data_IF_655801686944
#
_entry.id   IF_655801686944
#
_cell.length_a   1.000
_cell.length_b   1.000
_cell.length_c   1.000
_cell.angle_alpha   90.00
_cell.angle_beta   90.00
_cell.angle_gamma   90.00
#
_symmetry.space_group_name_H-M   'P 1'
#
loop_
_entity.id
_entity.type
_entity.pdbx_description
1 polymer ?
#
# COMPACT_ATOMS: atom_id res chain seq x y z
N UNK A 1 -3.93 -17.27 -8.54
CA UNK A 1 -3.70 -16.72 -7.24
C UNK A 1 -4.66 -17.55 -6.19
N UNK A 2 -4.92 -17.88 -5.30
CA UNK A 2 -5.74 -18.07 -4.30
C UNK A 2 -6.48 -17.33 -3.37
N UNK A 3 -7.42 -17.63 -2.29
CA UNK A 3 -8.41 -16.50 -1.94
C UNK A 3 -7.84 -15.79 -1.10
N UNK A 4 -6.18 -15.29 -0.94
CA UNK A 4 -5.89 -14.77 0.28
C UNK A 4 -5.82 -13.44 -0.01
N UNK A 5 -6.17 -12.65 1.13
CA UNK A 5 -5.99 -11.11 0.81
C UNK A 5 -5.10 -10.72 2.13
N UNK A 6 -4.20 -9.80 1.86
CA UNK A 6 -2.95 -9.23 2.55
C UNK A 6 -3.36 -8.15 2.95
N UNK A 7 -3.52 -7.70 4.40
CA UNK A 7 -4.13 -6.46 4.69
C UNK A 7 -2.93 -5.58 5.42
N UNK A 8 -3.43 -4.35 5.30
CA UNK A 8 -1.96 -3.22 5.67
C UNK A 8 -2.53 -2.02 6.46
N UNK A 9 -2.31 -0.72 7.24
CA UNK A 9 -2.30 0.17 7.10
C UNK A 9 -1.43 1.67 6.44
N UNK A 10 -1.96 2.62 6.21
CA UNK A 10 -1.40 3.52 5.87
C UNK A 10 -1.01 4.55 7.21
N UNK A 11 0.47 4.63 7.07
CA UNK A 11 0.68 5.84 8.04
C UNK A 11 1.77 6.92 7.68
N UNK A 12 0.79 7.99 7.41
CA UNK A 12 1.57 9.08 7.18
C UNK A 12 2.17 9.91 8.13
N UNK A 13 3.73 9.94 7.62
CA UNK A 13 3.93 10.38 8.93
C UNK A 13 4.91 11.86 8.53
N UNK A 14 4.78 11.92 6.97
CA UNK A 14 5.17 13.70 7.17
C UNK A 14 4.04 14.16 5.63
N UNK A 15 3.36 15.27 5.43
CA UNK A 15 2.66 16.08 4.27
C UNK A 15 3.34 17.13 4.19
N UNK A 16 4.90 17.11 4.60
CA UNK A 16 5.59 18.18 3.97
C UNK A 16 6.24 17.32 2.72
N UNK A 17 5.98 18.90 2.04
CA UNK A 17 6.30 18.59 -0.07
C UNK A 17 6.49 19.99 -0.75
N UNK A 18 7.49 19.95 -1.36
CA UNK A 18 8.23 20.59 -2.62
C UNK A 18 7.41 20.93 -3.42
N UNK A 19 6.95 19.76 -4.07
CA UNK A 19 6.10 19.88 -5.42
C UNK A 19 5.23 20.49 -5.58
N UNK A 20 4.60 20.71 -6.49
CA UNK A 20 3.07 21.56 -6.37
C UNK A 20 2.14 21.07 -7.81
N UNK A 21 2.04 19.39 -7.34
CA UNK A 21 1.48 18.70 -8.36
C UNK A 21 0.12 19.13 -8.26
N UNK A 22 -0.70 19.58 -9.10
CA UNK A 22 -2.26 19.85 -9.48
C UNK A 22 -3.11 19.00 -9.13
N UNK A 23 -2.66 18.08 -9.05
CA UNK A 23 -4.06 17.03 -8.43
C UNK A 23 -3.82 16.93 -6.77
N UNK A 24 -2.93 17.02 -5.75
CA UNK A 24 -2.62 16.65 -4.77
C UNK A 24 -2.95 17.69 -3.53
N UNK A 25 -3.38 16.90 -2.50
CA UNK A 25 -3.82 18.04 -1.81
C UNK A 25 -2.04 18.86 -0.69
N UNK A 26 -1.43 17.81 -0.95
CA UNK A 26 0.28 18.29 -0.27
C UNK A 26 0.49 18.71 -0.65
N UNK A 27 0.46 19.72 -2.04
CA UNK A 27 1.34 20.24 -3.04
C UNK A 27 1.58 21.90 -2.30
N UNK A 28 2.72 22.12 -2.16
CA UNK A 28 3.65 23.29 -1.44
C UNK A 28 2.67 24.86 -1.65
N UNK A 29 1.69 24.59 -2.49
CA UNK A 29 1.17 26.06 -2.63
C UNK A 29 -0.13 25.81 -2.11
N UNK A 30 -0.40 24.81 -1.40
CA UNK A 30 -2.21 24.61 -0.88
C UNK A 30 -2.01 25.34 0.37
N UNK A 31 -2.77 26.47 0.40
CA UNK A 31 -2.58 27.05 1.93
C UNK A 31 -3.63 26.33 2.85
N UNK A 32 -4.38 25.84 2.44
CA UNK A 32 -5.59 25.07 3.35
C UNK A 32 -4.44 24.18 4.17
N UNK A 33 -3.54 23.28 3.73
CA UNK A 33 -2.86 22.29 4.17
C UNK A 33 -1.77 22.50 5.68
N UNK A 34 -2.16 21.94 6.69
CA UNK A 34 -1.25 22.51 8.14
C UNK A 34 -0.32 21.14 7.82
N UNK A 35 1.08 22.21 7.37
CA UNK A 35 2.47 21.42 7.40
C UNK A 35 2.32 20.73 8.75
N UNK A 36 2.88 19.36 9.11
CA UNK A 36 3.68 18.71 10.10
C UNK A 36 4.30 17.58 9.47
N UNK A 37 5.32 17.17 10.34
CA UNK A 37 6.35 15.96 10.33
C UNK A 37 5.93 15.34 11.63
N UNK A 38 5.72 14.18 11.74
CA UNK A 38 6.06 13.26 13.07
C UNK A 38 7.36 13.32 13.45
N UNK A 39 7.35 13.52 14.97
CA UNK A 39 8.47 13.62 15.83
C UNK A 39 8.77 11.63 16.13
N UNK A 40 9.61 11.27 16.48
CA UNK A 40 9.95 9.74 16.93
C UNK A 40 8.72 9.15 18.23
N UNK A 41 8.17 10.14 18.92
CA UNK A 41 7.20 10.12 20.24
C UNK A 41 5.61 9.96 19.63
N UNK A 42 5.96 10.75 18.01
CA UNK A 42 4.22 11.11 17.43
C UNK A 42 4.24 9.54 16.63
N UNK A 43 5.21 8.69 15.82
CA UNK A 43 5.27 7.65 14.90
C UNK A 43 5.08 6.65 15.74
N UNK A 44 5.86 6.67 17.38
CA UNK A 44 5.26 5.52 18.04
C UNK A 44 3.98 5.33 18.93
N UNK A 45 3.40 6.64 19.25
CA UNK A 45 1.87 6.53 19.36
C UNK A 45 1.24 6.16 18.42
N UNK A 46 1.39 6.88 17.09
CA UNK A 46 0.48 6.30 15.76
C UNK A 46 0.55 4.79 15.45
N UNK A 47 1.74 4.41 15.70
CA UNK A 47 2.02 2.93 15.88
C UNK A 47 1.47 1.95 16.72
N UNK A 48 1.42 2.27 18.01
CA UNK A 48 0.67 1.94 19.05
C UNK A 48 -1.06 1.64 18.57
N UNK A 49 -1.70 2.75 18.36
CA UNK A 49 -3.13 2.70 17.91
C UNK A 49 -3.30 2.25 16.71
N UNK A 50 -2.28 1.99 15.47
CA UNK A 50 -1.82 1.13 14.49
C UNK A 50 -2.09 -0.56 14.69
N UNK A 51 -1.25 -1.02 15.53
CA UNK A 51 -1.59 -2.24 16.53
C UNK A 51 -2.49 -2.72 17.52
N UNK A 52 -3.04 -1.63 18.00
CA UNK A 52 -4.38 -1.67 18.66
C UNK A 52 -5.56 -2.24 18.26
N UNK A 53 -5.66 -1.94 16.50
CA UNK A 53 -6.83 -2.20 15.61
C UNK A 53 -6.04 -3.66 15.02
N UNK A 54 -5.21 -4.38 14.95
CA UNK A 54 -4.78 -5.80 14.85
C UNK A 54 -4.03 -6.06 13.74
N UNK A 55 -3.82 -4.97 13.54
CA UNK A 55 -2.94 -4.75 12.00
C UNK A 55 -1.39 -5.47 12.44
N UNK A 56 -0.14 -5.88 11.44
CA UNK A 56 0.79 -5.95 11.55
C UNK A 56 1.72 -5.94 10.57
N UNK A 57 0.83 -4.97 9.14
CA UNK A 57 1.81 -4.92 8.36
C UNK A 57 1.41 -3.00 8.10
N UNK A 58 2.49 -2.27 8.22
CA UNK A 58 1.71 -1.43 7.03
C UNK A 58 2.57 -0.39 6.42
N UNK A 59 1.82 1.01 5.38
CA UNK A 59 2.92 1.58 4.35
C UNK A 59 3.07 2.69 4.80
N UNK A 60 4.63 3.63 5.58
CA UNK A 60 4.78 4.84 6.00
C UNK A 60 4.94 5.52 4.51
N UNK A 61 4.04 6.22 4.76
CA UNK A 61 4.47 7.63 3.65
C UNK A 61 4.62 8.90 3.85
N UNK A 62 5.56 9.43 2.89
CA UNK A 62 6.19 10.99 3.07
C UNK A 62 6.47 11.45 1.55
N UNK A 63 5.58 12.87 2.59
CA UNK A 63 5.59 13.93 1.32
C UNK A 63 7.62 14.58 0.94
N UNK A 64 7.45 14.39 -0.76
CA UNK A 64 8.85 14.69 -0.67
C UNK A 64 9.41 16.04 -0.34
N UNK A 65 10.24 16.37 0.69
CA UNK A 65 10.82 17.40 1.46
C UNK A 65 11.93 16.96 1.96
N UNK A 66 13.07 17.86 1.86
CA UNK A 66 14.17 18.09 2.35
C UNK A 66 14.32 17.08 4.02
N UNK A 67 13.57 17.32 4.76
CA UNK A 67 13.28 17.12 6.18
C UNK A 67 12.39 15.64 6.13
N UNK A 68 12.04 14.88 5.19
CA UNK A 68 11.79 13.81 4.83
C UNK A 68 13.18 13.01 4.07
N UNK A 69 14.20 13.25 4.44
CA UNK A 69 15.25 12.48 3.88
C UNK A 69 15.19 10.90 3.88
N UNK A 70 16.36 10.11 3.67
CA UNK A 70 16.59 8.99 4.23
C UNK A 70 16.95 9.06 5.60
N UNK A 71 17.93 9.27 6.03
CA UNK A 71 17.43 9.08 7.62
C UNK A 71 16.70 9.18 8.32
N UNK A 72 15.40 10.15 8.44
CA UNK A 72 14.47 10.81 8.80
C UNK A 72 13.40 9.15 8.76
N UNK A 73 13.78 9.14 7.29
CA UNK A 73 12.47 7.36 6.81
C UNK A 73 13.22 6.10 7.77
N UNK A 74 14.53 6.25 7.73
CA UNK A 74 15.19 5.04 8.30
C UNK A 74 14.85 5.12 9.87
N UNK A 75 15.04 6.34 10.41
CA UNK A 75 14.48 6.30 11.89
C UNK A 75 13.25 6.21 12.61
N UNK A 76 12.23 6.47 11.29
CA UNK A 76 10.97 6.01 11.44
C UNK A 76 10.70 4.91 10.81
N UNK A 77 11.34 4.07 10.49
CA UNK A 77 11.51 2.70 10.44
C UNK A 77 11.97 1.60 11.26
N UNK A 78 12.62 2.45 12.10
CA UNK A 78 13.20 1.27 13.41
C UNK A 78 12.06 2.03 14.39
N UNK A 79 11.63 3.02 14.48
CA UNK A 79 10.62 3.58 15.81
C UNK A 79 9.60 2.52 15.91
N UNK A 80 9.07 2.41 14.02
CA UNK A 80 8.16 1.65 14.35
C UNK A 80 8.30 0.08 14.26
N UNK A 81 9.01 -0.68 14.39
CA UNK A 81 9.97 -1.79 14.38
C UNK A 81 10.06 -1.66 16.05
N UNK A 82 10.42 -1.22 16.86
CA UNK A 82 10.73 -1.15 18.27
C UNK A 82 8.91 -1.24 18.83
N UNK A 83 8.21 -0.71 18.65
CA UNK A 83 6.59 -0.85 18.98
C UNK A 83 6.11 -2.35 19.12
N UNK A 84 5.96 -2.68 20.80
CA UNK A 84 5.01 -3.41 20.99
C UNK A 84 3.95 -3.16 21.87
N UNK A 85 3.08 -4.13 21.58
CA UNK A 85 1.54 -3.97 22.51
C UNK A 85 1.32 -5.01 22.89
N UNK A 86 0.79 -5.20 24.42
CA UNK A 86 0.25 -6.15 24.67
C UNK A 86 -1.16 -6.66 24.24
N UNK A 87 -1.20 -8.06 23.73
CA UNK A 87 -2.82 -8.83 22.90
C UNK A 87 -3.40 -8.42 24.05
N UNK A 88 -5.02 -8.11 23.63
CA UNK A 88 -6.16 -8.21 24.28
C UNK A 88 -6.44 -9.30 24.98
N UNK A 89 -5.99 -10.30 24.41
CA UNK A 89 -6.04 -11.78 25.04
C UNK A 89 -5.27 -11.76 26.14
N UNK A 90 -4.11 -11.12 26.34
CA UNK A 90 -3.50 -10.83 27.05
C UNK A 90 -1.97 -12.79 27.38
N UNK A 91 -2.24 -12.62 26.11
CA UNK A 91 -1.18 -13.72 25.95
C UNK A 91 0.30 -14.13 24.79
N UNK A 92 0.55 -12.69 25.20
CA UNK A 92 1.55 -12.11 24.25
C UNK A 92 1.34 -10.06 24.00
N UNK A 93 2.12 -10.48 22.61
CA UNK A 93 2.31 -9.06 22.14
C UNK A 93 2.51 -9.21 20.90
N UNK A 94 1.68 -8.08 20.38
CA UNK A 94 1.74 -7.93 18.64
C UNK A 94 2.86 -6.75 18.21
N UNK A 95 3.30 -6.85 17.29
CA UNK A 95 4.09 -5.11 16.93
C UNK A 95 3.76 -5.33 15.14
N UNK A 96 4.20 -4.45 14.36
CA UNK A 96 4.38 -4.46 13.31
C UNK A 96 5.44 -5.21 12.34
N UNK A 97 5.36 -6.52 11.56
CA UNK A 97 6.30 -7.30 11.31
C UNK A 97 6.74 -6.93 9.92
N UNK A 98 6.17 -5.96 9.23
CA UNK A 98 6.85 -5.38 8.03
C UNK A 98 6.40 -4.08 7.38
N UNK A 99 6.95 -3.59 7.17
CA UNK A 99 7.04 -1.70 6.84
C UNK A 99 7.17 -1.26 5.39
N UNK A 100 6.66 -1.11 4.85
CA UNK A 100 6.52 -0.97 3.15
C UNK A 100 6.40 0.48 3.31
N UNK A 101 6.74 1.57 2.24
CA UNK A 101 6.90 2.71 1.95
C UNK A 101 7.27 3.24 0.86
N UNK A 102 6.00 4.45 0.84
CA UNK A 102 6.00 4.88 -0.29
C UNK A 102 6.23 6.45 -0.05
N UNK A 103 7.41 6.77 -0.77
CA UNK A 103 8.28 8.32 -0.56
C UNK A 103 9.20 8.14 -1.95
N UNK A 104 9.18 9.77 -1.87
CA UNK A 104 10.13 9.74 -3.14
C UNK A 104 10.98 8.99 -3.71
N UNK A 105 11.02 9.90 -4.78
CA UNK A 105 12.57 8.65 -5.65
C UNK A 105 14.20 9.48 -5.19
N UNK A 106 14.51 8.61 -4.85
CA UNK A 106 16.16 8.69 -4.06
C UNK A 106 17.49 8.30 -4.54
N UNK A 107 18.29 8.76 -4.87
CA UNK A 107 19.98 7.96 -5.35
C UNK A 107 19.95 6.88 -4.73
N UNK A 108 20.98 5.80 -5.34
CA UNK A 108 20.91 4.61 -4.83
C UNK A 108 21.79 4.45 -3.48
N UNK A 109 22.74 5.56 -3.24
CA UNK A 109 23.47 5.51 -2.02
C UNK A 109 22.08 5.60 -0.35
N UNK A 110 20.91 6.26 -1.06
CA UNK A 110 20.05 6.57 0.09
C UNK A 110 19.24 5.65 0.05
N UNK A 111 19.19 4.87 -1.19
CA UNK A 111 18.13 3.54 -0.94
C UNK A 111 18.72 2.51 -0.02
N UNK A 112 20.15 2.43 -0.43
CA UNK A 112 20.63 1.52 0.18
C UNK A 112 20.72 1.59 2.22
N UNK A 113 20.24 2.80 2.41
CA UNK A 113 20.23 2.91 3.98
C UNK A 113 18.99 2.67 4.46
N UNK A 114 18.20 2.68 3.66
CA UNK A 114 16.73 2.34 3.29
C UNK A 114 16.40 0.72 3.66
N UNK A 115 17.29 0.19 2.80
CA UNK A 115 17.43 -1.17 2.60
C UNK A 115 17.72 -2.01 4.00
N UNK A 116 18.93 -1.38 4.52
CA UNK A 116 19.76 -1.65 5.75
C UNK A 116 18.59 -1.24 7.16
N UNK A 117 17.96 -0.60 6.76
CA UNK A 117 16.71 -0.45 7.69
C UNK A 117 15.95 -1.00 7.99
N UNK A 118 15.84 -2.11 6.98
CA UNK A 118 14.98 -3.27 6.67
C UNK A 118 13.31 -3.18 5.99
N UNK A 119 13.41 -2.00 5.09
CA UNK A 119 12.07 -1.60 4.60
C UNK A 119 11.58 -2.93 4.07
N UNK A 120 10.27 -3.18 3.97
CA UNK A 120 9.38 -3.61 2.80
C UNK A 120 9.56 -3.65 1.31
N UNK A 121 8.58 -3.18 1.01
CA UNK A 121 8.58 -2.52 -0.39
C UNK A 121 8.36 -1.24 -0.81
N UNK A 122 9.74 -0.87 -1.51
CA UNK A 122 9.85 0.73 -1.88
C UNK A 122 8.53 0.98 -3.20
N UNK A 123 8.15 1.65 -3.05
CA UNK A 123 6.99 2.32 -3.64
C UNK A 123 6.76 3.57 -3.97
N UNK A 124 6.97 4.03 -5.34
CA UNK A 124 7.05 5.28 -6.11
C UNK A 124 5.69 4.86 -7.21
N UNK A 125 4.97 5.67 -7.09
CA UNK A 125 3.95 5.52 -8.58
C UNK A 125 4.74 6.87 -9.85
N UNK A 126 4.85 6.67 -10.81
CA UNK A 126 4.92 7.16 -11.87
C UNK A 126 4.20 8.02 -12.18
N UNK A 127 2.79 8.07 -11.11
CA UNK A 127 1.15 8.87 -11.85
C UNK A 127 0.86 8.75 -13.28
N UNK A 128 1.69 9.04 -13.98
CA UNK A 128 1.15 9.58 -15.71
C UNK A 128 2.58 8.49 -16.29
N UNK A 129 2.33 7.84 -17.19
CA UNK A 129 3.30 7.74 -17.93
C UNK A 129 3.45 8.17 -19.41
N UNK A 130 2.42 8.99 -19.52
CA UNK A 130 2.47 10.25 -20.87
C UNK A 130 3.40 11.46 -20.65
N UNK A 131 4.80 11.40 -21.30
CA UNK A 131 5.19 12.42 -20.81
C UNK A 131 4.94 13.69 -20.97
N UNK A 132 4.32 14.28 -21.72
CA UNK A 132 3.58 15.45 -22.03
C UNK A 132 2.68 15.39 -21.18
N UNK A 133 1.70 15.05 -20.46
CA UNK A 133 0.66 14.88 -19.45
C UNK A 133 1.42 15.27 -18.44
N UNK A 134 2.52 14.44 -18.18
CA UNK A 134 3.19 14.67 -16.68
C UNK A 134 4.14 15.69 -16.47
N UNK A 135 4.64 16.71 -18.01
CA UNK A 135 5.00 18.08 -17.87
C UNK A 135 3.89 18.68 -17.17
N UNK A 136 2.39 18.69 -17.79
CA UNK A 136 1.32 19.87 -17.79
C UNK A 136 1.37 19.67 -16.10
N UNK A 137 1.30 18.39 -15.38
CA UNK A 137 0.85 17.94 -14.01
C UNK A 137 1.86 18.05 -13.00
N UNK A 138 3.15 18.41 -13.44
CA UNK A 138 4.43 18.57 -12.56
C UNK A 138 5.27 19.62 -13.08
N UNK A 139 4.92 21.22 -12.34
CA UNK A 139 6.30 22.41 -12.55
C UNK A 139 7.62 22.01 -12.57
N UNK A 140 8.16 22.27 -13.97
CA UNK A 140 9.24 21.48 -14.23
C UNK A 140 10.52 22.24 -13.28
N UNK A 141 10.26 23.30 -12.67
CA UNK A 141 11.09 23.45 -11.36
C UNK A 141 10.60 23.25 -10.30
N UNK A 142 10.37 21.94 -10.55
CA UNK A 142 10.05 21.27 -9.08
C UNK A 142 11.11 20.03 -8.87
N UNK A 143 11.51 19.06 -8.41
CA UNK A 143 12.18 18.00 -8.31
C UNK A 143 11.09 17.03 -8.90
N UNK A 144 9.73 16.58 -8.98
CA UNK A 144 8.87 15.46 -9.02
C UNK A 144 8.72 16.21 -10.53
N UNK A 145 9.05 17.43 -11.02
CA UNK A 145 8.90 17.84 -13.05
C UNK A 145 9.83 17.04 -13.13
N UNK A 146 11.03 16.29 -12.94
CA UNK A 146 11.84 15.49 -13.61
C UNK A 146 11.52 13.64 -14.00
N UNK A 147 10.31 13.34 -15.18
CA UNK A 147 9.84 12.26 -15.70
C UNK A 147 10.86 11.47 -15.44
N UNK A 148 12.01 11.65 -16.31
CA UNK A 148 13.12 10.41 -16.57
C UNK A 148 13.77 10.01 -14.73
N UNK A 149 13.80 10.73 -13.93
CA UNK A 149 14.34 10.35 -12.76
C UNK A 149 13.17 9.77 -11.53
N UNK A 150 12.18 9.94 -11.92
CA UNK A 150 10.95 9.32 -11.42
C UNK A 150 10.49 7.91 -11.99
N UNK A 151 10.43 8.26 -13.56
CA UNK A 151 10.29 6.51 -14.04
C UNK A 151 11.27 4.83 -13.43
N UNK A 152 12.45 5.92 -13.20
CA UNK A 152 13.78 5.22 -12.92
C UNK A 152 13.83 4.88 -11.72
N UNK A 153 13.17 5.04 -10.73
CA UNK A 153 13.05 4.99 -9.30
C UNK A 153 13.05 3.61 -9.04
N UNK A 154 12.03 2.56 -9.64
CA UNK A 154 12.41 1.18 -9.04
C UNK A 154 13.80 0.54 -9.64
N UNK A 155 13.98 1.09 -10.79
CA UNK A 155 15.94 0.42 -10.96
C UNK A 155 16.57 0.98 -9.94
N UNK A 156 16.95 2.46 -9.76
CA UNK A 156 17.90 2.72 -8.43
C UNK A 156 17.57 1.86 -7.05
N UNK A 157 16.32 1.44 -7.22
CA UNK A 157 15.80 0.44 -5.82
C UNK A 157 16.81 -0.81 -5.93
N UNK A 158 16.41 -1.09 -7.11
CA UNK A 158 17.14 -2.68 -7.42
C UNK A 158 18.28 -2.70 -7.17
N UNK A 159 18.70 -1.36 -7.69
CA UNK A 159 20.25 -1.35 -7.84
C UNK A 159 21.26 -1.54 -6.30
N UNK A 160 20.16 -0.57 -5.52
CA UNK A 160 20.51 -0.77 -4.39
C UNK A 160 20.75 -1.64 -3.13
N UNK A 161 19.59 -2.94 -3.93
CA UNK A 161 19.59 -4.04 -3.63
C UNK A 161 18.23 -4.43 -2.95
N UNK A 162 17.44 -3.48 -2.78
CA UNK A 162 15.74 -3.16 -2.81
C UNK A 162 15.32 -4.45 -4.16
N UNK A 163 14.99 -5.34 -3.84
CA UNK A 163 14.20 -6.56 -4.54
C UNK A 163 13.02 -6.60 -4.86
N UNK A 164 12.05 -5.91 -3.87
CA UNK A 164 10.80 -5.77 -3.28
C UNK A 164 10.00 -4.49 -3.71
N UNK A 165 9.73 -4.22 -5.11
CA UNK A 165 9.35 -2.90 -5.34
C UNK A 165 7.74 -2.80 -5.75
N UNK A 166 7.20 -1.99 -5.96
CA UNK A 166 5.99 -1.44 -6.03
C UNK A 166 5.81 -0.25 -7.12
N UNK A 167 5.20 -0.70 -8.63
CA UNK A 167 4.84 0.69 -9.64
C UNK A 167 3.16 0.62 -9.28
N UNK A 168 3.51 2.46 -10.16
CA UNK A 168 1.76 2.47 -9.89
C UNK A 168 1.25 3.60 -11.35
N UNK A 169 0.10 3.86 -11.41
CA UNK A 169 -0.16 4.95 -11.78
C UNK A 169 -1.43 5.56 -11.44
N UNK A 170 -1.95 7.17 -11.31
CA UNK A 170 -3.00 7.59 -10.58
C UNK A 170 -4.22 7.54 -11.60
N UNK A 171 -4.93 7.10 -11.83
CA UNK A 171 -5.77 6.50 -12.88
C UNK A 171 -7.11 8.05 -12.96
N UNK A 172 -6.89 8.68 -13.74
CA UNK A 172 -7.71 10.18 -13.51
C UNK A 172 -6.72 10.92 -14.48
N UNK A 173 -5.11 10.50 -14.51
CA UNK A 173 -4.47 11.76 -14.98
C UNK A 173 -4.33 11.83 -16.40
N UNK A 174 -4.62 11.10 -17.14
CA UNK A 174 -4.32 10.80 -18.62
C UNK A 174 -5.65 9.22 -18.84
N UNK A 175 -5.62 8.95 -20.56
CA UNK A 175 -6.19 7.97 -20.65
C UNK A 175 -5.97 6.50 -20.21
N UNK A 176 -6.75 5.87 -19.43
CA UNK A 176 -6.30 4.64 -18.85
C UNK A 176 -6.03 3.48 -19.12
N UNK A 177 -5.98 3.16 -20.76
CA UNK A 177 -5.69 2.25 -21.56
C UNK A 177 -4.18 2.43 -22.20
N UNK A 178 -3.56 3.81 -22.01
CA UNK A 178 -2.25 3.95 -22.10
C UNK A 178 -1.55 3.75 -20.89
N UNK A 179 -2.13 4.39 -19.50
CA UNK A 179 -1.31 3.98 -18.02
C UNK A 179 -1.34 3.00 -17.76
N UNK A 180 -2.17 1.86 -18.41
CA UNK A 180 -2.26 0.20 -18.37
C UNK A 180 -1.52 -0.17 -19.33
N UNK A 181 -0.95 0.41 -20.10
CA UNK A 181 0.13 -0.25 -21.20
C UNK A 181 1.50 0.13 -20.49
N UNK A 182 1.62 1.20 -19.90
CA UNK A 182 2.59 2.47 -19.15
C UNK A 182 3.04 1.43 -17.97
N UNK A 183 2.46 0.60 -17.36
CA UNK A 183 2.45 -0.49 -16.05
C UNK A 183 2.62 -1.97 -16.51
N UNK A 184 2.26 -2.39 -17.50
CA UNK A 184 2.78 -3.81 -18.33
C UNK A 184 4.01 -3.29 -18.79
N UNK A 185 4.70 -2.34 -19.48
CA UNK A 185 5.54 -2.19 -20.06
C UNK A 185 7.00 -1.90 -19.17
N UNK A 186 6.36 -1.36 -18.10
CA UNK A 186 7.68 -1.39 -17.38
C UNK A 186 7.68 -2.51 -16.41
N UNK A 187 6.78 -3.15 -16.12
CA UNK A 187 6.57 -4.28 -15.04
C UNK A 187 7.97 -5.17 -16.06
N UNK A 188 7.10 -5.45 -17.59
CA UNK A 188 8.37 -6.25 -18.23
C UNK A 188 9.79 -5.66 -18.21
N UNK A 189 10.07 -4.08 -18.17
CA UNK A 189 10.96 -3.34 -18.29
C UNK A 189 11.99 -4.18 -17.23
N UNK A 190 11.80 -4.19 -15.67
CA UNK A 190 12.18 -4.30 -14.93
C UNK A 190 12.35 -6.17 -14.71
N UNK A 191 11.88 -6.79 -15.28
CA UNK A 191 12.11 -8.17 -15.89
C UNK A 191 13.43 -8.42 -16.42
N UNK A 192 13.17 -7.75 -17.80
CA UNK A 192 14.80 -8.03 -18.51
C UNK A 192 15.33 -7.46 -17.87
N UNK A 193 15.54 -6.37 -17.13
CA UNK A 193 16.58 -5.43 -16.63
C UNK A 193 17.51 -6.39 -15.63
N UNK A 194 16.48 -7.37 -14.54
CA UNK A 194 16.91 -7.73 -13.34
C UNK A 194 16.65 -8.67 -13.10
N UNK A 195 15.73 -9.76 -13.67
CA UNK A 195 14.78 -10.87 -14.16
C UNK A 195 13.94 -10.95 -13.20
N UNK A 196 13.77 -9.93 -12.75
CA UNK A 196 12.10 -10.08 -11.73
C UNK A 196 11.75 -8.55 -11.84
N UNK A 197 9.65 -8.75 -12.11
CA UNK A 197 9.13 -7.78 -12.18
C UNK A 197 8.49 -6.97 -10.61
N UNK A 198 7.84 -6.21 -10.89
CA UNK A 198 7.31 -5.45 -9.29
C UNK A 198 6.55 -6.51 -8.43
N UNK A 199 6.88 -7.02 -7.65
CA UNK A 199 6.22 -7.17 -6.43
C UNK A 199 4.36 -7.16 -6.63
N UNK A 200 4.11 -5.97 -6.38
CA UNK A 200 2.82 -5.33 -6.84
C UNK A 200 2.61 -4.20 -7.56
N UNK A 201 1.41 -3.56 -7.55
CA UNK A 201 1.07 -2.86 -8.97
C UNK A 201 -0.23 -2.21 -8.49
N UNK A 202 -0.31 -0.84 -7.89
CA UNK A 202 -1.39 -0.26 -7.80
C UNK A 202 -2.14 0.82 -8.56
N UNK A 203 -3.38 0.86 -8.74
CA UNK A 203 -3.94 1.58 -10.13
C UNK A 203 -4.93 2.37 -9.23
N UNK A 204 -4.61 3.41 -7.94
CA UNK A 204 -5.58 4.19 -7.52
C UNK A 204 -6.21 4.95 -8.55
N UNK A 205 -7.69 5.31 -8.65
CA UNK A 205 -8.28 6.27 -9.49
C UNK A 205 -8.16 7.49 -8.51
N UNK A 206 -8.02 8.53 -9.10
CA UNK A 206 -7.99 10.02 -8.23
C UNK A 206 -9.43 10.13 -8.08
N UNK A 207 -9.52 11.06 -6.72
CA UNK A 207 -10.76 11.41 -5.67
C UNK A 207 -10.62 12.48 -5.26
N UNK A 208 -11.78 13.03 -5.07
CA UNK A 208 -11.59 14.39 -4.67
C UNK A 208 -10.21 14.89 -3.80
N UNK A 209 -9.40 16.10 -4.23
CA UNK A 209 -8.70 16.33 -3.30
C UNK A 209 -9.12 18.17 -2.67
N UNK A 210 -8.42 18.31 -1.47
CA UNK A 210 -8.51 19.69 -1.09
C UNK A 210 -7.76 20.82 -1.77
N UNK A 211 -8.26 21.83 -2.25
CA UNK A 211 -7.62 22.34 -2.92
C UNK A 211 -7.62 22.31 -4.76
N UNK A 212 -7.63 20.84 -4.95
CA UNK A 212 -7.28 19.92 -6.37
C UNK A 212 -8.70 20.70 -7.67
N UNK A 213 -8.83 21.01 -8.36
CA UNK A 213 -9.98 21.74 -9.54
C UNK A 213 -9.57 20.50 -10.09
N UNK A 214 -8.29 19.64 -10.85
CA UNK A 214 -8.27 18.84 -11.82
C UNK A 214 -8.97 17.55 -11.04
N UNK A 215 -8.69 17.09 -9.60
CA UNK A 215 -8.84 16.04 -8.82
C UNK A 215 -10.55 15.82 -9.44
N UNK A 216 -11.59 16.21 -9.89
CA UNK A 216 -13.28 16.70 -9.79
C UNK A 216 -13.16 16.71 -11.16
N UNK A 217 -12.84 17.69 -11.99
CA UNK A 217 -12.56 18.01 -13.75
C UNK A 217 -11.68 17.29 -14.34
N UNK A 218 -11.14 16.72 -14.33
CA UNK A 218 -10.23 15.93 -15.06
C UNK A 218 -11.04 15.29 -16.26
N UNK A 219 -10.71 15.42 -17.59
CA UNK A 219 -11.39 14.35 -18.93
C UNK A 219 -11.03 13.22 -19.13
N UNK A 220 -10.43 12.92 -17.78
CA UNK A 220 -9.87 10.98 -18.36
C UNK A 220 -10.05 10.77 -16.65
N UNK A 221 -11.34 11.21 -15.92
CA UNK A 221 -11.98 10.17 -15.02
C UNK A 221 -12.31 9.09 -15.56
N UNK A 222 -11.90 7.91 -14.74
CA UNK A 222 -12.19 6.43 -14.86
C UNK A 222 -13.92 6.23 -13.78
N UNK A 223 -14.46 5.98 -14.95
CA UNK A 223 -15.65 4.99 -14.22
C UNK A 223 -15.70 3.79 -13.80
N UNK A 224 -16.73 3.09 -13.42
CA UNK A 224 -16.51 1.92 -12.86
C UNK A 224 -16.17 0.77 -13.94
N UNK A 225 -17.05 0.41 -14.32
CA UNK A 225 -17.01 -0.07 -15.78
C UNK A 225 -15.18 -0.21 -16.59
N UNK A 226 -14.96 0.86 -16.62
CA UNK A 226 -13.67 1.13 -17.16
C UNK A 226 -12.12 0.62 -16.27
N UNK A 227 -12.65 1.25 -15.06
CA UNK A 227 -12.07 0.65 -13.97
C UNK A 227 -12.08 -1.13 -13.44
N UNK A 228 -12.74 -1.46 -13.68
CA UNK A 228 -12.87 -2.88 -13.80
C UNK A 228 -12.41 -3.64 -14.55
N UNK A 229 -12.29 -3.15 -15.74
CA UNK A 229 -11.84 -3.61 -17.21
C UNK A 229 -10.40 -3.22 -16.78
N UNK A 230 -9.87 -2.28 -16.66
CA UNK A 230 -8.28 -2.00 -16.49
C UNK A 230 -7.63 -3.09 -15.15
N UNK A 231 -8.13 -3.13 -14.45
CA UNK A 231 -8.59 -4.88 -13.08
C UNK A 231 -8.13 -6.06 -14.11
N UNK A 232 -8.89 -6.11 -14.92
CA UNK A 232 -8.81 -7.56 -15.36
C UNK A 232 -7.35 -7.54 -16.37
N UNK A 233 -7.17 -6.28 -17.13
CA UNK A 233 -6.35 -6.36 -18.16
C UNK A 233 -4.91 -6.64 -17.21
N UNK A 234 -4.62 -5.67 -16.08
CA UNK A 234 -3.45 -6.21 -14.88
C UNK A 234 -3.34 -7.59 -14.87
N UNK A 235 -4.34 -8.16 -14.26
CA UNK A 235 -4.07 -9.05 -13.92
C UNK A 235 -3.61 -10.62 -14.93
N UNK A 236 -4.01 -10.22 -16.46
CA UNK A 236 -4.08 -11.54 -17.38
C UNK A 236 -2.78 -11.28 -18.06
N UNK A 237 -2.05 -9.46 -17.70
CA UNK A 237 -0.91 -9.00 -18.13
C UNK A 237 0.53 -9.87 -17.23
N UNK A 238 -0.01 -9.23 -16.05
CA UNK A 238 1.43 -9.16 -15.23
C UNK A 238 0.74 -10.49 -14.04
N UNK A 239 0.16 -11.39 -14.43
CA UNK A 239 -0.18 -12.96 -13.74
C UNK A 239 0.52 -12.70 -12.43
N UNK A 240 1.94 -12.80 -12.17
CA UNK A 240 2.44 -12.53 -10.74
C UNK A 240 2.56 -12.44 -9.74
N UNK A 241 1.81 -10.35 -10.43
CA UNK A 241 2.19 -9.47 -9.68
C UNK A 241 1.01 -9.66 -8.46
N UNK A 242 1.29 -8.71 -7.04
CA UNK A 242 0.38 -8.67 -6.27
C UNK A 242 -0.32 -7.26 -7.07
N UNK A 243 -2.00 -7.03 -7.07
CA UNK A 243 -2.38 -5.52 -7.04
C UNK A 243 -3.61 -5.53 -6.15
N UNK A 244 -2.97 -3.97 -6.01
CA UNK A 244 -3.82 -3.51 -4.77
C UNK A 244 -4.87 -2.38 -5.04
N UNK A 245 -5.78 -2.81 -4.32
CA UNK A 245 -7.08 -2.08 -4.47
C UNK A 245 -7.45 -1.34 -3.17
N UNK A 246 -7.61 -0.13 -3.06
CA UNK A 246 -7.79 0.66 -1.77
C UNK A 246 -8.90 1.14 -1.22
N UNK A 247 -8.77 1.94 0.16
CA UNK A 247 -10.28 2.16 0.59
C UNK A 247 -10.16 3.78 0.05
N UNK A 248 -9.75 4.45 -0.91
CA UNK A 248 -9.85 5.35 -1.86
C UNK A 248 -11.40 4.88 -2.77
N UNK A 249 -11.66 3.44 -3.01
CA UNK A 249 -13.17 3.14 -3.57
C UNK A 249 -14.02 3.10 -2.51
N UNK A 250 -15.39 3.12 -3.07
CA UNK A 250 -16.13 2.54 -2.54
C UNK A 250 -16.69 1.20 -1.88
N UNK A 251 -17.01 0.84 -0.70
CA UNK A 251 -17.01 -0.61 -0.01
C UNK A 251 -17.37 -1.32 -1.15
N UNK A 252 -18.82 -1.13 -1.92
CA UNK A 252 -19.37 -1.93 -2.70
C UNK A 252 -18.76 -2.96 -3.77
N UNK A 253 -17.71 -1.56 -4.37
CA UNK A 253 -16.82 -1.80 -5.49
C UNK A 253 -15.53 -2.20 -5.40
N UNK A 254 -14.78 -1.97 -4.03
CA UNK A 254 -13.70 -2.93 -3.66
C UNK A 254 -14.27 -4.26 -3.25
N UNK A 255 -15.27 -4.80 -2.76
CA UNK A 255 -15.84 -6.04 -3.16
C UNK A 255 -15.55 -6.78 -4.24
N UNK A 256 -16.27 -6.10 -5.32
CA UNK A 256 -16.27 -6.65 -6.46
C UNK A 256 -15.07 -6.64 -6.94
N UNK A 257 -14.04 -5.73 -7.21
CA UNK A 257 -12.87 -5.79 -7.95
C UNK A 257 -11.82 -6.85 -6.98
N UNK A 258 -11.72 -6.91 -5.75
CA UNK A 258 -11.03 -8.23 -5.43
C UNK A 258 -11.38 -9.66 -6.08
N UNK A 259 -12.73 -9.69 -6.55
CA UNK A 259 -12.81 -10.85 -6.98
C UNK A 259 -12.28 -10.54 -8.72
N UNK A 260 -11.57 -10.19 -9.21
CA UNK A 260 -10.78 -9.84 -10.28
C UNK A 260 -9.17 -10.01 -9.83
N UNK A 261 -9.07 -10.53 -8.99
CA UNK A 261 -7.82 -10.96 -8.76
C UNK A 261 -6.86 -10.22 -8.37
N UNK A 262 -7.86 -9.27 -6.93
CA UNK A 262 -7.06 -8.55 -6.04
C UNK A 262 -6.23 -8.96 -5.08
N UNK A 263 -4.92 -9.06 -4.56
CA UNK A 263 -4.24 -9.50 -3.72
C UNK A 263 -3.98 -8.88 -2.51
N UNK A 264 -3.96 -7.60 -2.69
CA UNK A 264 -4.05 -6.57 -1.33
C UNK A 264 -5.19 -5.72 -0.98
N UNK A 265 -4.79 -4.97 0.46
CA UNK A 265 -6.11 -4.28 0.64
C UNK A 265 -5.31 -3.19 2.15
N UNK A 266 -5.89 -2.42 2.02
CA UNK A 266 -6.22 -1.49 3.55
C UNK A 266 -7.52 -1.49 4.03
N UNK A 267 -7.76 -1.34 5.02
CA UNK A 267 -8.47 -1.06 6.22
C UNK A 267 -8.42 -0.19 7.27
N UNK A 268 -9.62 0.01 7.99
CA UNK A 268 -9.09 1.23 9.02
C UNK A 268 -8.19 2.25 8.61
N UNK A 269 -8.61 3.08 7.08
CA UNK A 269 -7.44 3.78 6.57
C UNK A 269 -8.02 4.90 7.37
N UNK A 270 -6.79 5.67 7.91
CA UNK A 270 -6.28 7.30 8.39
C UNK A 270 -5.49 7.93 7.51
N UNK A 271 -6.03 9.01 6.88
CA UNK A 271 -4.89 9.09 5.89
C UNK A 271 -4.62 10.66 5.94
N UNK A 272 -4.66 11.36 7.45
CA UNK A 272 -4.26 12.28 8.20
C UNK A 272 -3.08 12.25 8.91
N UNK A 273 -1.70 13.10 8.89
CA UNK A 273 -1.16 13.36 9.71
C UNK A 273 -1.57 13.28 11.10
N UNK A 274 -0.78 12.14 12.11
CA UNK A 274 -1.39 12.16 13.55
C UNK A 274 -3.03 11.44 13.44
N UNK A 275 -3.18 10.99 12.69
CA UNK A 275 -4.84 11.32 12.75
C UNK A 275 -5.13 9.10 13.14
N UNK A 276 -4.41 8.57 13.88
CA UNK A 276 -4.36 7.10 14.56
C UNK A 276 -4.62 7.56 16.05
N UNK A 277 -3.33 8.13 16.89
CA UNK A 277 -3.48 8.18 17.93
C UNK A 277 -4.56 9.40 18.81
N UNK A 278 -4.88 10.35 17.88
CA UNK A 278 -5.48 11.62 18.37
C UNK A 278 -7.21 11.11 18.16
N UNK A 279 -7.59 10.84 19.25
CA UNK A 279 -9.06 11.04 19.57
C UNK A 279 -9.78 12.49 18.73
N UNK A 280 -9.24 13.88 19.34
CA UNK A 280 -9.41 15.19 19.20
C UNK A 280 -9.53 14.99 17.43
N UNK A 281 -8.66 14.84 17.02
CA UNK A 281 -7.95 15.11 15.84
C UNK A 281 -8.91 14.54 14.65
N UNK A 282 -9.63 13.63 14.31
CA UNK A 282 -10.78 13.51 13.44
C UNK A 282 -11.47 14.43 12.84
N UNK A 283 -12.24 15.04 13.93
CA UNK A 283 -12.93 16.29 13.79
C UNK A 283 -12.14 17.39 13.06
N UNK A 284 -11.21 17.63 13.42
CA UNK A 284 -10.36 18.53 12.67
C UNK A 284 -9.54 18.19 11.69
N UNK A 285 -9.54 17.10 10.93
CA UNK A 285 -8.51 16.76 10.16
C UNK A 285 -9.51 16.92 8.47
N UNK A 286 -10.65 16.76 8.44
CA UNK A 286 -11.13 16.70 7.40
C UNK A 286 -10.24 17.86 6.09
N UNK A 287 -9.92 18.68 6.09
CA UNK A 287 -8.81 19.45 5.98
C UNK A 287 -7.97 19.27 5.11
N UNK A 288 -7.07 18.01 6.25
CA UNK A 288 -5.84 17.70 6.37
C UNK A 288 -4.98 16.82 5.15
N UNK A 289 -6.27 16.16 4.32
CA UNK A 289 -5.80 14.76 4.11
C UNK A 289 -5.53 14.96 2.66
N UNK A 290 -4.50 14.00 1.63
CA UNK A 290 -4.15 14.39 0.69
C UNK A 290 -5.52 14.06 -0.47
N UNK A 291 -6.55 13.18 -0.33
CA UNK A 291 -7.92 12.61 -0.59
C UNK A 291 -8.47 12.27 0.23
N UNK A 292 -9.77 12.27 -0.49
CA UNK A 292 -11.07 11.73 0.15
C UNK A 292 -10.81 10.23 0.11
N UNK A 293 -11.28 9.65 0.76
CA UNK A 293 -11.80 8.23 1.23
C UNK A 293 -12.98 7.38 0.92
N UNK A 294 -13.43 6.22 0.38
CA UNK A 294 -14.29 6.06 -0.35
C UNK A 294 -15.13 4.86 0.45
N UNK A 295 -14.50 4.34 1.99
CA UNK A 295 -14.52 3.15 2.22
C UNK A 295 -14.04 3.69 3.77
N UNK A 296 -14.45 3.66 5.09
CA UNK A 296 -13.92 3.74 6.57
C UNK A 296 -14.34 3.04 7.18
N UNK A 297 -14.78 1.91 6.89
CA UNK A 297 -15.00 0.88 7.84
C UNK A 297 -13.72 0.51 8.31
N UNK A 298 -13.93 -0.37 9.71
CA UNK A 298 -12.73 -0.40 10.46
C UNK A 298 -12.61 -2.17 9.92
N UNK A 299 -11.11 -2.61 10.13
CA UNK A 299 -10.56 -3.89 10.01
C UNK A 299 -11.05 -4.63 9.86
N UNK A 300 -12.20 -4.87 11.39
CA UNK A 300 -12.68 -6.08 11.65
C UNK A 300 -14.45 -5.99 10.87
N UNK A 301 -14.86 -5.06 10.05
CA UNK A 301 -15.70 -5.27 9.40
C UNK A 301 -15.26 -5.89 7.95
N UNK A 302 -14.29 -5.10 7.51
CA UNK A 302 -14.18 -6.01 6.26
C UNK A 302 -13.56 -7.11 6.17
N UNK A 303 -12.47 -7.19 7.26
CA UNK A 303 -12.41 -9.12 7.27
C UNK A 303 -13.35 -9.85 7.50
N UNK A 304 -14.81 -9.13 8.02
CA UNK A 304 -16.13 -10.13 7.96
C UNK A 304 -16.66 -10.17 6.73
N UNK A 305 -16.44 -8.97 6.38
CA UNK A 305 -17.15 -9.71 4.84
C UNK A 305 -16.49 -10.84 3.97
N UNK A 306 -14.82 -10.53 3.39
CA UNK A 306 -14.00 -10.98 2.94
C UNK A 306 -14.45 -12.77 3.94
N UNK A 307 -14.21 -12.84 5.02
CA UNK A 307 -14.57 -14.04 5.56
C UNK A 307 -16.06 -14.94 4.92
N UNK A 308 -17.43 -14.12 5.25
CA UNK A 308 -18.16 -14.12 4.56
C UNK A 308 -18.47 -14.73 2.90
N UNK A 309 -17.64 -14.24 2.11
CA UNK A 309 -17.09 -13.96 0.59
C UNK A 309 -16.34 -15.09 0.63
N UNK A 310 -15.24 -15.83 0.87
CA UNK A 310 -15.02 -16.79 1.61
C UNK A 310 -13.33 -16.21 1.28
N UNK A 311 -12.95 -15.47 1.15
CA UNK A 311 -11.42 -14.98 1.38
C UNK A 311 -10.22 -15.18 2.40
N UNK A 312 -9.70 -15.79 2.74
CA UNK A 312 -8.97 -15.72 3.56
C UNK A 312 -7.93 -14.40 4.21
N UNK A 313 -7.84 -13.64 5.20
CA UNK A 313 -7.18 -12.68 5.93
C UNK A 313 -5.51 -13.21 5.85
N UNK A 314 -4.84 -12.19 5.60
CA UNK A 314 -3.01 -12.84 5.56
C UNK A 314 -2.79 -11.44 5.93
N UNK A 315 -1.38 -11.49 6.83
CA UNK A 315 -0.89 -10.05 7.13
C UNK A 315 0.69 -10.02 6.40
N UNK A 316 0.87 -11.83 5.55
CA UNK A 316 1.94 -12.23 4.89
C UNK A 316 3.36 -11.71 5.57
N UNK A 317 3.20 -12.31 6.65
CA UNK A 317 5.08 -11.58 7.24
C UNK A 317 5.67 -12.82 7.91
N UNK A 318 5.39 -13.84 7.71
CA UNK A 318 6.35 -15.32 7.39
C UNK A 318 7.65 -14.92 6.86
N UNK A 319 6.80 -14.93 4.99
CA UNK A 319 7.93 -15.24 4.30
C UNK A 319 9.28 -14.23 4.17
N UNK A 320 8.90 -13.00 4.81
CA UNK A 320 9.94 -12.17 5.09
C UNK A 320 11.21 -12.14 5.87
N UNK A 321 10.82 -13.06 6.96
CA UNK A 321 11.63 -13.21 8.11
C UNK A 321 12.66 -14.45 7.48
N UNK A 322 12.46 -14.85 6.88
CA UNK A 322 12.28 -15.94 5.99
C UNK A 322 13.76 -15.56 4.49
N UNK A 323 13.66 -14.34 4.54
CA UNK A 323 14.39 -13.52 3.23
C UNK A 323 13.58 -14.17 2.17
N UNK A 324 12.17 -14.42 2.09
CA UNK A 324 11.74 -15.07 0.73
C UNK A 324 11.32 -13.63 0.01
N UNK A 325 11.66 -12.66 -0.27
CA UNK A 325 11.67 -11.50 -0.79
C UNK A 325 12.00 -11.57 -2.23
N UNK A 326 11.84 -10.47 -3.19
CA UNK A 326 12.76 -10.84 -4.59
C UNK A 326 12.75 -12.11 -5.47
N UNK A 327 13.85 -12.84 -5.61
CA UNK A 327 13.96 -13.57 -6.55
C UNK A 327 13.22 -14.86 -5.89
N UNK A 328 13.48 -14.84 -4.80
CA UNK A 328 13.52 -16.27 -4.04
C UNK A 328 11.57 -16.22 -3.63
N UNK A 329 11.51 -15.44 -3.57
CA UNK A 329 9.34 -15.26 -3.45
C UNK A 329 8.89 -15.36 -5.30
N UNK A 330 9.48 -14.38 -5.75
CA UNK A 330 9.26 -14.63 -7.44
C UNK A 330 8.84 -16.18 -8.17
N UNK A 331 9.86 -16.59 -8.17
CA UNK A 331 10.70 -17.97 -8.11
C UNK A 331 9.26 -19.15 -8.00
N UNK A 332 9.16 -19.01 -6.83
CA UNK A 332 8.29 -19.94 -5.77
C UNK A 332 6.69 -19.60 -7.14
N UNK A 333 6.53 -18.36 -6.43
CA UNK A 333 4.81 -17.99 -7.36
C UNK A 333 4.99 -18.68 -8.78
N UNK A 334 5.99 -18.04 -9.49
CA UNK A 334 6.41 -18.57 -11.40
C UNK A 334 6.01 -20.41 -11.14
N UNK A 335 6.74 -20.72 -9.81
CA UNK A 335 6.76 -22.72 -9.70
C UNK A 335 5.32 -22.92 -9.29
N UNK A 336 4.19 -21.96 -8.53
CA UNK A 336 3.01 -22.39 -8.28
C UNK A 336 3.48 -23.46 -6.87
N UNK A 337 4.35 -23.51 -6.06
CA UNK A 337 4.80 -23.91 -5.00
C UNK A 337 4.51 -23.75 -3.94
N UNK A 338 4.46 -22.06 -3.82
CA UNK A 338 4.51 -21.31 -2.57
C UNK A 338 2.99 -21.76 -2.43
N UNK A 339 1.89 -22.15 -2.90
CA UNK A 339 0.34 -21.92 -2.08
C UNK A 339 -0.07 -22.47 -1.01
N UNK A 340 0.85 -23.54 -0.69
CA UNK A 340 -0.53 -24.60 0.68
C UNK A 340 0.78 -23.49 1.49
N UNK A 341 2.32 -23.33 1.41
CA UNK A 341 2.92 -22.35 2.59
C UNK A 341 2.11 -21.64 2.82
N UNK A 342 1.94 -20.34 2.06
CA UNK A 342 1.32 -19.20 2.23
C UNK A 342 -0.64 -19.42 2.69
N UNK A 343 -1.06 -20.61 2.05
CA UNK A 343 -2.46 -20.85 2.33
C UNK A 343 -2.04 -21.19 4.22
N UNK A 344 -1.12 -21.62 4.64
CA UNK A 344 -1.03 -22.35 5.72
C UNK A 344 -0.33 -20.95 7.29
N UNK A 345 0.33 -19.97 6.28
CA UNK A 345 0.71 -19.19 7.10
C UNK A 345 -0.22 -17.54 7.04
N UNK A 346 -1.32 -17.67 5.61
CA UNK A 346 -2.55 -17.34 6.07
C UNK A 346 -3.90 -18.03 6.69
N UNK A 347 -4.00 -18.57 7.58
CA UNK A 347 -4.32 -19.68 8.43
C UNK A 347 -4.00 -19.43 9.52
N UNK A 348 -2.53 -19.35 10.21
CA UNK A 348 -1.97 -18.69 11.18
C UNK A 348 -2.15 -17.35 11.54
N UNK A 349 -1.82 -17.00 11.01
CA UNK A 349 -2.06 -15.41 10.99
C UNK A 349 -3.04 -15.12 11.23
N UNK A 350 -4.27 -15.33 10.59
CA UNK A 350 -5.65 -14.99 10.76
C UNK A 350 -6.22 -15.90 12.33
N UNK A 351 -5.88 -16.73 12.27
CA UNK A 351 -6.38 -17.59 13.92
C UNK A 351 -5.85 -16.19 14.99
N UNK A 352 -4.35 -15.99 14.41
CA UNK A 352 -3.79 -14.96 15.87
C UNK A 352 -4.77 -13.80 15.98
N UNK A 353 -5.22 -13.22 14.66
CA UNK A 353 -6.12 -12.20 14.46
C UNK A 353 -7.60 -12.33 15.29
N UNK A 354 -7.93 -13.54 14.91
CA UNK A 354 -9.79 -13.72 15.49
C UNK A 354 -9.52 -14.36 17.21
N UNK A 355 -8.19 -14.66 17.80
CA UNK A 355 -8.23 -14.86 18.93
C UNK A 355 -8.29 -13.43 19.60
N UNK A 356 -7.32 -12.42 19.13
CA UNK A 356 -7.10 -11.58 19.72
C UNK A 356 -7.77 -10.12 19.14
N UNK A 357 -7.89 -9.96 18.26
CA UNK A 357 -8.44 -8.97 18.05
C UNK A 357 -10.37 -8.71 17.57
N UNK A 358 -10.80 -9.98 17.08
CA UNK A 358 -11.99 -10.23 15.99
C UNK A 358 -13.36 -9.98 16.63
N UNK A 359 -14.27 -9.41 16.66
CA UNK A 359 -15.79 -9.41 17.10
C UNK A 359 -16.33 -10.51 16.89
N UNK A 360 -17.34 -11.52 18.06
CA UNK A 360 -17.72 -12.27 18.41
C UNK A 360 -18.12 -12.86 16.77
N UNK A 361 -19.24 -12.22 15.91
CA UNK A 361 -19.23 -11.90 14.47
C UNK A 361 -18.09 -12.60 13.54
N UNK A 362 -16.97 -11.96 13.43
CA UNK A 362 -15.85 -12.09 12.26
C UNK A 362 -15.64 -13.16 13.10
N UNK A 363 -15.13 -13.85 14.31
CA UNK A 363 -14.30 -14.82 14.71
C UNK A 363 -15.51 -15.95 14.11
N UNK A 364 -16.99 -16.04 14.54
CA UNK A 364 -17.35 -17.23 13.88
C UNK A 364 -17.54 -17.30 12.20
N UNK A 365 -17.39 -16.23 11.13
CA UNK A 365 -17.20 -16.05 9.99
C UNK A 365 -15.74 -16.70 10.03
N UNK A 366 -14.79 -16.01 10.15
CA UNK A 366 -13.28 -17.00 10.28
C UNK A 366 -13.30 -17.97 10.77
N UNK A 367 -13.48 -18.84 11.67
CA UNK A 367 -13.08 -20.32 12.28
C UNK A 367 -14.24 -21.25 11.03
N UNK A 368 -14.64 -20.57 10.42
CA UNK A 368 -15.69 -21.54 9.38
C UNK A 368 -14.99 -21.45 7.88
N UNK A 369 -14.44 -20.63 7.81
CA UNK A 369 -13.30 -20.31 6.83
C UNK A 369 -11.86 -21.19 7.46
N UNK A 370 -11.63 -20.85 8.05
CA UNK A 370 -10.34 -21.92 8.39
C UNK A 370 -10.33 -23.31 8.54
N UNK A 371 -11.72 -24.09 9.24
CA UNK A 371 -12.04 -24.99 8.87
C UNK A 371 -11.92 -25.86 7.00
N UNK A 372 -12.36 -24.97 6.30
CA UNK A 372 -12.61 -25.13 5.09
C UNK A 372 -11.59 -25.25 4.38
N UNK A 373 -10.30 -24.18 4.69
CA UNK A 373 -8.76 -24.19 4.18
C UNK A 373 -8.13 -25.25 5.03
N UNK A 374 -8.44 -25.26 5.88
CA UNK A 374 -7.82 -26.10 6.48
C UNK A 374 -8.06 -28.09 5.96
N UNK A 375 -9.39 -28.16 5.56
CA UNK A 375 -9.66 -29.56 4.82
C UNK A 375 -8.93 -29.52 3.28
N UNK A 376 -8.66 -28.07 2.70
CA UNK A 376 -8.39 -28.27 1.33
C UNK A 376 -6.66 -28.64 1.32
N UNK A 377 -6.30 -28.20 2.53
CA UNK A 377 -4.62 -28.41 2.15
C UNK A 377 -4.82 -29.81 2.78
N UNK A 378 -5.01 -30.60 4.00
CA UNK A 378 -4.95 -31.64 3.80
C UNK A 378 -5.55 -32.70 2.60
N UNK A 379 -6.08 -32.22 1.56
CA UNK A 379 -6.87 -32.90 0.82
C UNK A 379 -5.61 -32.60 -1.22
N UNK A 380 -5.15 -32.04 -0.59
CA UNK A 380 -3.75 -31.28 -2.00
C UNK A 380 -2.75 -31.90 -1.44
#
# INVERSE_FOLDING_TARGET
>A
YDNRIVFFAPLYCSNLCVNRCVYCGFRSDNPEEKRHILSPEEIYRETEAIIDEGHKRLIAVYGEHPKSDADYIADSISTIYAVKRTTPSGNGFNNIRRVNINAAPMAVEDLRKLWRAGIGTFQVFQETYHPGRYAELHPANTIKGNFRWRLYAMHRAMDAGIDDVAIGALFGLYDWKFEVMGLVEHAHDLERQFGIGPHTISFPRMQPAPGSFLSENSPYLVNDDAFKRLVMVLRLAVPYTGLIVTARERAELRREIINYGCTQTDASSKIGIGAYAGKKLQEENADKVQFMLGDQRSLDEVIKELADDGYITSFCTAGYRCGRTGDKIMNLLEKGVEGKFCKLNAVLTFREYLNDYASAATKEAGERLIQRELQEIENT
#
